data_IF_236024016579
#
_entry.id   IF_236024016579
#
_cell.length_a   1.000
_cell.length_b   1.000
_cell.length_c   1.000
_cell.angle_alpha   90.00
_cell.angle_beta   90.00
_cell.angle_gamma   90.00
#
_symmetry.space_group_name_H-M   'P 1'
#
loop_
_entity.id
_entity.type
_entity.pdbx_description
1 polymer ?
#
# COMPACT_ATOMS: atom_id res chain seq x y z
N UNK A 1 -14.05 -4.90 13.76
CA UNK A 1 -14.95 -4.17 14.82
C UNK A 1 -13.78 -4.56 16.15
N UNK A 2 -13.29 -5.59 17.02
CA UNK A 2 -12.23 -5.01 17.76
C UNK A 2 -11.35 -4.55 17.72
N UNK A 3 -10.67 -4.62 16.50
CA UNK A 3 -9.13 -4.23 16.55
C UNK A 3 -9.03 -2.67 16.24
N UNK A 4 -9.69 -2.10 15.70
CA UNK A 4 -10.04 -0.75 15.17
C UNK A 4 -10.19 0.15 16.51
N UNK A 5 -11.00 -0.47 17.43
CA UNK A 5 -11.34 0.23 19.16
C UNK A 5 -10.02 0.21 19.99
N UNK A 6 -8.95 -0.82 19.65
CA UNK A 6 -8.33 -1.23 20.61
C UNK A 6 -7.03 -0.60 20.13
N UNK A 7 -6.68 -0.44 18.69
CA UNK A 7 -5.90 0.78 17.89
C UNK A 7 -6.07 2.00 18.30
N UNK A 8 -7.82 2.65 18.16
CA UNK A 8 -7.94 3.83 18.79
C UNK A 8 -7.56 3.92 20.08
N UNK A 9 -7.62 3.34 20.99
CA UNK A 9 -7.13 3.42 22.34
C UNK A 9 -5.82 3.22 22.40
N UNK A 10 -5.25 2.98 21.63
CA UNK A 10 -3.28 2.61 21.46
C UNK A 10 -3.13 4.34 20.98
N UNK A 11 -3.42 5.09 20.34
CA UNK A 11 -3.76 6.25 19.36
C UNK A 11 -4.36 7.24 20.52
N UNK A 12 -5.23 7.06 21.20
CA UNK A 12 -5.28 8.12 22.42
C UNK A 12 -4.46 8.34 23.82
N UNK A 13 -3.37 7.05 23.78
CA UNK A 13 -2.48 7.86 24.48
C UNK A 13 -0.94 8.17 23.86
N UNK A 14 -0.92 8.74 22.29
CA UNK A 14 0.30 8.81 21.97
C UNK A 14 -0.02 10.39 22.07
N UNK A 15 1.29 11.41 22.41
CA UNK A 15 1.55 12.67 22.92
C UNK A 15 0.98 13.51 21.57
N UNK A 16 0.12 14.50 22.41
CA UNK A 16 -0.36 15.27 21.01
C UNK A 16 -1.57 15.00 20.03
N UNK A 17 -1.79 13.95 20.63
CA UNK A 17 -3.40 13.58 19.61
C UNK A 17 -4.67 14.29 20.27
N UNK A 18 -5.08 14.95 19.73
CA UNK A 18 -6.36 15.74 19.70
C UNK A 18 -7.94 15.36 19.39
N UNK A 19 -9.08 15.63 19.72
CA UNK A 19 -9.84 14.59 19.49
C UNK A 19 -10.71 15.80 18.36
N UNK A 20 -11.61 15.64 17.40
CA UNK A 20 -11.71 14.10 17.33
C UNK A 20 -10.91 13.40 16.10
N UNK A 21 -10.72 12.16 16.36
CA UNK A 21 -9.70 11.72 16.07
C UNK A 21 -10.14 10.26 15.35
N UNK A 22 -10.06 10.26 13.96
CA UNK A 22 -10.30 9.49 13.34
C UNK A 22 -9.16 7.82 12.76
N UNK A 23 -9.72 6.87 12.91
CA UNK A 23 -8.75 5.92 12.89
C UNK A 23 -9.04 5.20 11.25
N UNK A 24 -7.75 4.78 10.47
CA UNK A 24 -8.23 4.32 9.28
C UNK A 24 -7.75 3.14 9.17
N UNK A 25 -8.03 1.87 9.09
CA UNK A 25 -7.62 0.48 8.68
C UNK A 25 -7.77 0.00 7.55
N UNK A 26 -6.48 -0.47 6.91
CA UNK A 26 -6.05 -0.77 5.03
C UNK A 26 -5.61 -2.02 5.03
N UNK A 27 -6.87 -3.17 5.26
CA UNK A 27 -6.69 -4.49 5.63
C UNK A 27 -6.60 -5.41 4.01
N UNK A 28 -6.15 -6.13 3.76
CA UNK A 28 -6.16 -7.10 2.71
C UNK A 28 -7.53 -6.78 1.54
N UNK A 29 -8.58 -7.08 2.64
CA UNK A 29 -9.82 -7.04 1.92
C UNK A 29 -10.93 -6.13 2.26
N UNK A 30 -10.49 -5.29 3.10
CA UNK A 30 -11.49 -4.02 3.89
C UNK A 30 -10.95 -2.94 4.00
N UNK A 31 -11.60 -1.52 3.86
CA UNK A 31 -10.80 -0.35 4.45
C UNK A 31 -11.94 -0.18 5.58
N UNK A 32 -11.61 -0.15 7.10
CA UNK A 32 -12.15 0.26 7.93
C UNK A 32 -12.00 1.63 8.12
N UNK A 33 -12.79 2.67 8.38
CA UNK A 33 -12.61 3.78 9.68
C UNK A 33 -13.37 3.78 10.82
N UNK A 34 -12.65 4.99 11.96
CA UNK A 34 -13.93 4.56 12.86
C UNK A 34 -13.32 6.48 13.35
N UNK A 35 -14.10 6.86 13.86
CA UNK A 35 -14.09 8.44 14.52
C UNK A 35 -14.57 8.51 15.96
N UNK A 36 -13.52 9.02 16.57
CA UNK A 36 -13.78 9.12 18.39
C UNK A 36 -13.70 10.95 18.13
N UNK A 37 -15.50 11.22 18.82
CA UNK A 37 -16.09 12.67 18.95
C UNK A 37 -15.27 13.34 20.32
N UNK A 38 -15.45 14.61 20.42
CA UNK A 38 -15.05 15.11 21.24
C UNK A 38 -15.88 14.64 22.52
N UNK A 39 -17.56 14.67 22.50
CA UNK A 39 -18.23 13.96 23.40
C UNK A 39 -18.00 12.24 23.78
N UNK A 40 -16.85 11.62 23.45
CA UNK A 40 -16.55 10.61 23.61
C UNK A 40 -17.63 9.42 22.14
N UNK A 41 -18.02 9.46 21.67
CA UNK A 41 -19.14 9.03 20.51
C UNK A 41 -18.01 8.36 19.80
N UNK A 42 -18.40 6.99 19.03
CA UNK A 42 -17.53 6.19 18.06
C UNK A 42 -18.34 6.18 17.12
N UNK A 43 -18.30 6.87 16.04
CA UNK A 43 -18.49 6.32 14.69
C UNK A 43 -17.84 5.20 13.52
N UNK A 44 -18.31 4.02 13.31
CA UNK A 44 -17.53 3.67 12.64
C UNK A 44 -18.36 3.36 11.44
N UNK A 45 -17.20 2.98 10.27
CA UNK A 45 -17.96 2.36 9.29
C UNK A 45 -17.02 1.26 8.67
N UNK A 46 -17.58 0.26 8.13
CA UNK A 46 -16.73 -1.14 6.83
C UNK A 46 -16.84 -0.49 5.40
N UNK A 47 -16.10 -0.91 4.88
CA UNK A 47 -15.79 -0.53 3.32
C UNK A 47 -15.16 -2.06 2.66
N UNK A 48 -15.67 -2.72 1.53
CA UNK A 48 -15.09 -3.55 1.05
C UNK A 48 -14.15 -2.79 0.00
N UNK A 49 -12.90 -3.58 -0.15
CA UNK A 49 -11.95 -3.15 -1.13
C UNK A 49 -10.67 -3.24 -0.45
N UNK A 50 -9.57 -3.01 -0.63
CA UNK A 50 -8.21 -2.55 -0.20
C UNK A 50 -7.62 -3.53 -1.11
N UNK A 51 -6.41 -4.12 -0.14
CA UNK A 51 -4.85 -4.35 -1.05
C UNK A 51 -4.96 -5.59 -1.95
N UNK A 52 -6.08 -6.34 -1.88
CA UNK A 52 -6.53 -7.58 -2.86
C UNK A 52 -7.32 -7.03 -4.50
N UNK A 53 -7.81 -5.25 -3.78
CA UNK A 53 -8.23 -4.60 -5.36
C UNK A 53 -7.20 -4.12 -5.71
N UNK A 54 -5.91 -3.90 -5.51
CA UNK A 54 -4.82 -3.04 -5.86
C UNK A 54 -4.10 -4.28 -6.77
N UNK A 55 -4.04 -5.36 -6.01
CA UNK A 55 -3.66 -6.74 -6.75
C UNK A 55 -3.80 -7.46 -8.50
N UNK A 56 -5.67 -7.39 -7.95
CA UNK A 56 -6.33 -7.37 -9.44
C UNK A 56 -5.94 -6.45 -10.36
N UNK A 57 -5.72 -4.87 -9.46
CA UNK A 57 -5.54 -3.89 -11.06
C UNK A 57 -4.10 -4.15 -11.33
N UNK A 58 -3.16 -4.13 -10.46
CA UNK A 58 -2.09 -4.43 -11.47
C UNK A 58 -2.16 -5.78 -12.19
N UNK A 59 -2.51 -6.66 -11.76
CA UNK A 59 -2.68 -8.23 -12.73
C UNK A 59 -3.04 -7.79 -13.75
N UNK A 60 -4.12 -6.93 -13.82
CA UNK A 60 -5.08 -6.65 -15.51
C UNK A 60 -4.71 -6.11 -15.51
N UNK A 61 -3.70 -4.58 -15.39
CA UNK A 61 -3.31 -3.75 -15.85
C UNK A 61 -1.62 -3.89 -17.10
N UNK A 62 -1.41 -4.35 -16.44
CA UNK A 62 0.07 -5.35 -16.68
C UNK A 62 -0.31 -6.92 -17.29
N UNK A 63 -1.57 -7.40 -17.48
CA UNK A 63 -1.97 -8.18 -18.51
C UNK A 63 -0.75 -9.42 -17.78
N UNK A 64 -1.15 -9.59 -16.30
CA UNK A 64 0.31 -10.99 -15.72
C UNK A 64 -0.44 -12.05 -15.82
N UNK A 65 -1.51 -12.80 -15.88
CA UNK A 65 -2.49 -13.50 -15.60
C UNK A 65 -1.73 -14.59 -14.48
N UNK A 66 -1.85 -13.73 -13.35
CA UNK A 66 -0.82 -14.27 -12.06
C UNK A 66 -0.97 -13.45 -11.33
N UNK A 67 -1.78 -13.41 -10.17
CA UNK A 67 -2.29 -13.08 -8.71
C UNK A 67 -0.94 -12.47 -7.83
N UNK A 68 -0.45 -13.83 -8.15
CA UNK A 68 0.50 -13.97 -7.10
C UNK A 68 1.39 -12.93 -7.25
N UNK A 69 2.11 -12.70 -8.67
CA UNK A 69 3.14 -11.91 -8.78
C UNK A 69 2.39 -10.34 -8.71
N UNK A 70 1.40 -10.29 -9.21
CA UNK A 70 0.94 -8.84 -8.89
C UNK A 70 0.59 -8.25 -7.35
N UNK A 71 0.99 -9.66 -6.46
CA UNK A 71 0.66 -9.29 -4.73
C UNK A 71 2.37 -8.94 -4.60
N UNK A 72 3.59 -9.47 -5.14
CA UNK A 72 4.68 -9.30 -4.91
C UNK A 72 5.15 -7.95 -5.69
N UNK A 73 4.81 -7.25 -6.74
CA UNK A 73 4.75 -6.12 -7.38
C UNK A 73 4.59 -5.15 -6.59
N UNK A 74 3.16 -5.76 -5.87
CA UNK A 74 2.54 -3.82 -4.59
C UNK A 74 3.42 -4.11 -3.34
N UNK A 75 4.17 -4.93 -3.26
CA UNK A 75 4.89 -5.16 -1.88
C UNK A 75 6.36 -4.87 -1.79
N UNK A 76 6.83 -5.61 -3.08
CA UNK A 76 8.53 -5.20 -2.93
C UNK A 76 9.26 -4.06 -4.36
N UNK A 77 10.13 -3.83 -4.16
CA UNK A 77 10.38 -2.46 -4.89
C UNK A 77 11.41 -4.02 -6.59
N UNK A 78 11.09 -2.79 -7.10
CA UNK A 78 11.92 -3.43 -8.60
C UNK A 78 13.38 -2.76 -8.70
N UNK A 79 14.21 -3.39 -9.20
CA UNK A 79 15.18 -3.14 -10.11
C UNK A 79 15.67 -3.98 -11.70
N UNK A 80 16.40 -3.25 -12.21
CA UNK A 80 16.67 -3.41 -13.43
C UNK A 80 18.16 -3.58 -13.49
N UNK A 81 18.54 -4.69 -13.79
CA UNK A 81 20.17 -5.78 -13.75
C UNK A 81 20.81 -5.37 -14.78
N UNK A 82 21.36 -4.31 -14.90
CA UNK A 82 21.97 -3.63 -15.81
C UNK A 82 23.65 -4.67 -16.42
N UNK A 83 23.91 -5.10 -15.14
CA UNK A 83 25.19 -6.17 -15.17
C UNK A 83 25.24 -6.60 -14.02
N UNK A 84 26.36 -7.73 -14.44
CA UNK A 84 26.64 -8.84 -12.93
C UNK A 84 26.84 -8.28 -12.00
N UNK A 85 26.95 -6.72 -11.79
CA UNK A 85 27.60 -6.63 -10.62
C UNK A 85 26.82 -5.08 -10.12
N UNK A 86 25.91 -4.97 -10.89
CA UNK A 86 25.01 -3.33 -10.61
C UNK A 86 23.90 -3.57 -11.26
N UNK A 87 22.52 -2.78 -10.40
CA UNK A 87 21.54 -2.84 -10.67
C UNK A 87 20.94 -1.48 -10.40
N UNK A 88 19.89 -1.41 -11.75
CA UNK A 88 18.84 0.71 -11.11
C UNK A 88 17.92 -0.13 -10.42
N UNK A 89 17.47 0.79 -9.36
CA UNK A 89 16.85 1.01 -8.66
C UNK A 89 15.33 1.75 -8.87
N UNK A 90 14.21 0.95 -9.05
CA UNK A 90 13.13 2.14 -9.51
C UNK A 90 13.11 3.42 -9.13
N UNK A 91 13.78 4.04 -8.19
CA UNK A 91 14.14 5.49 -7.53
C UNK A 91 15.67 5.71 -8.58
N UNK A 92 15.30 5.35 -9.68
CA UNK A 92 16.57 5.66 -10.41
C UNK A 92 18.22 5.34 -9.62
N UNK A 93 18.40 5.24 -8.14
CA UNK A 93 19.59 4.87 -7.71
C UNK A 93 20.42 3.84 -8.62
N UNK A 94 21.51 3.87 -8.54
CA UNK A 94 22.45 2.50 -8.99
C UNK A 94 23.07 2.05 -7.54
N UNK A 95 22.83 0.85 -7.37
CA UNK A 95 23.06 -0.24 -6.63
C UNK A 95 24.36 -1.01 -6.95
N UNK A 96 25.41 -1.38 -6.36
CA UNK A 96 26.10 -2.42 -6.22
C UNK A 96 26.46 -3.27 -5.51
N UNK A 97 26.88 -4.29 -6.10
CA UNK A 97 26.71 -5.32 -5.48
C UNK A 97 28.16 -6.46 -5.47
N UNK A 98 28.40 -6.95 -4.01
CA UNK A 98 30.12 -7.38 -4.03
C UNK A 98 29.88 -8.38 -4.50
N UNK A 99 29.38 -9.71 -4.70
CA UNK A 99 28.61 -11.00 -5.40
C UNK A 99 28.35 -11.13 -6.93
N UNK A 100 28.85 -11.59 -7.73
CA UNK A 100 27.89 -11.51 -8.72
C UNK A 100 27.06 -12.20 -8.87
N UNK A 101 25.61 -10.95 -9.67
CA UNK A 101 24.20 -11.42 -9.45
C UNK A 101 24.62 -12.67 -10.47
N UNK A 102 23.36 -14.01 -10.92
CA UNK A 102 23.00 -14.86 -11.81
C UNK A 102 23.19 -14.17 -13.18
N UNK A 103 23.60 -14.68 -14.31
CA UNK A 103 23.15 -14.46 -15.42
C UNK A 103 22.16 -14.02 -16.08
N UNK A 104 21.33 -15.12 -15.44
CA UNK A 104 19.91 -15.38 -16.25
C UNK A 104 19.10 -13.83 -15.63
N UNK A 105 19.76 -13.04 -15.06
CA UNK A 105 19.10 -11.62 -14.38
C UNK A 105 19.31 -10.96 -15.44
N UNK A 106 20.63 -10.96 -16.40
CA UNK A 106 20.84 -9.87 -16.56
C UNK A 106 19.96 -9.59 -17.82
N UNK A 107 19.73 -7.80 -17.93
CA UNK A 107 19.16 -7.13 -18.66
C UNK A 107 17.16 -6.96 -18.55
N UNK A 108 17.24 -8.09 -17.00
CA UNK A 108 15.85 -8.22 -16.74
C UNK A 108 15.16 -7.03 -15.59
N UNK A 109 13.87 -6.87 -15.34
CA UNK A 109 13.47 -5.97 -14.48
C UNK A 109 13.07 -7.25 -13.65
N UNK A 110 13.63 -7.16 -12.28
CA UNK A 110 13.42 -8.40 -11.28
C UNK A 110 12.53 -7.35 -9.96
N UNK A 111 11.89 -8.63 -9.03
CA UNK A 111 11.65 -7.71 -8.03
C UNK A 111 12.31 -8.09 -6.23
N UNK A 112 12.71 -7.43 -6.01
CA UNK A 112 13.69 -7.65 -4.53
C UNK A 112 12.82 -8.11 -3.10
N UNK A 113 12.39 -9.60 -3.17
CA UNK A 113 12.15 -9.88 -1.99
C UNK A 113 13.44 -10.10 -0.96
N UNK A 114 12.42 -10.86 -0.20
CA UNK A 114 13.39 -11.23 1.27
C UNK A 114 14.26 -12.54 0.77
N UNK A 115 13.95 -13.26 0.27
CA UNK A 115 13.79 -14.91 -0.37
C UNK A 115 15.19 -14.50 -1.44
N UNK A 116 15.42 -13.19 -2.15
CA UNK A 116 15.83 -13.11 -2.97
C UNK A 116 15.38 -12.41 -4.09
N UNK A 117 16.02 -12.37 -5.69
CA UNK A 117 15.16 -11.97 -6.98
C UNK A 117 14.65 -12.64 -7.24
N UNK A 118 13.07 -12.14 -8.21
CA UNK A 118 12.03 -12.76 -8.57
C UNK A 118 12.72 -11.68 -10.07
N UNK A 119 12.50 -12.42 -11.16
CA UNK A 119 12.40 -12.21 -12.63
C UNK A 119 10.62 -12.32 -13.04
N UNK A 120 10.21 -11.06 -13.62
CA UNK A 120 9.26 -10.64 -14.07
C UNK A 120 8.81 -11.53 -15.30
N UNK A 121 8.20 -12.54 -15.87
CA UNK A 121 8.08 -13.28 -17.04
C UNK A 121 7.56 -12.24 -18.05
N UNK A 122 7.22 -11.59 -18.20
CA UNK A 122 7.11 -10.50 -18.91
C UNK A 122 7.96 -9.78 -19.47
N UNK A 123 7.98 -8.80 -20.26
CA UNK A 123 9.09 -8.10 -20.45
C UNK A 123 7.76 -6.69 -20.94
N UNK A 124 8.45 -6.15 -19.63
CA UNK A 124 7.38 -4.89 -19.40
C UNK A 124 8.83 -4.03 -19.11
N UNK A 125 8.40 -2.57 -19.22
CA UNK A 125 9.20 -1.73 -18.73
C UNK A 125 9.19 -0.86 -17.37
N UNK A 126 10.31 -1.12 -16.26
CA UNK A 126 10.37 -0.87 -14.82
C UNK A 126 9.27 0.51 -14.74
N UNK A 127 9.71 1.22 -15.43
CA UNK A 127 8.68 2.55 -15.53
C UNK A 127 6.88 2.13 -15.67
N UNK A 128 6.86 1.37 -16.45
CA UNK A 128 5.46 1.34 -16.99
C UNK A 128 4.97 0.51 -15.57
N UNK A 129 5.77 -0.58 -14.64
CA UNK A 129 5.11 -1.04 -13.80
C UNK A 129 4.96 -0.23 -12.47
N UNK A 130 5.63 0.75 -12.28
CA UNK A 130 6.44 1.66 -11.12
C UNK A 130 4.91 2.41 -11.10
N UNK A 131 4.19 3.10 -12.36
CA UNK A 131 3.43 3.85 -13.20
C UNK A 131 2.01 3.09 -12.73
N UNK A 132 2.31 2.00 -13.15
CA UNK A 132 0.99 0.96 -12.80
C UNK A 132 0.29 0.83 -11.11
N UNK A 133 1.76 0.04 -10.38
CA UNK A 133 1.33 0.50 -9.00
C UNK A 133 0.96 1.47 -7.87
N UNK A 134 1.63 2.72 -8.87
CA UNK A 134 1.04 3.85 -7.93
C UNK A 134 -0.42 4.26 -8.26
N UNK A 135 -0.91 3.88 -9.28
CA UNK A 135 -1.77 4.27 -9.85
C UNK A 135 -3.64 3.44 -9.06
N UNK A 136 -2.99 2.40 -9.50
CA UNK A 136 -3.55 1.10 -8.43
C UNK A 136 -3.84 1.27 -6.80
N UNK A 137 -2.79 1.92 -6.28
CA UNK A 137 -2.75 2.37 -4.75
C UNK A 137 -3.78 3.51 -4.72
N UNK A 138 -3.13 4.19 -5.68
CA UNK A 138 -3.92 5.55 -5.74
C UNK A 138 -6.00 5.50 -5.79
N UNK A 139 -5.82 4.75 -6.53
CA UNK A 139 -6.93 4.48 -6.99
C UNK A 139 -8.34 3.75 -5.91
N UNK A 140 -7.81 2.80 -5.19
CA UNK A 140 -8.14 1.80 -4.09
C UNK A 140 -7.78 2.75 -2.78
N UNK A 141 -6.64 3.00 -2.33
CA UNK A 141 -6.33 3.69 -1.42
C UNK A 141 -7.05 4.77 -0.86
N UNK A 142 -6.64 6.14 -1.44
CA UNK A 142 -7.03 6.95 -1.55
C UNK A 142 -8.70 7.61 -1.51
N UNK A 143 -9.32 6.81 -2.48
CA UNK A 143 -10.46 6.68 -3.33
C UNK A 143 -11.48 6.15 -1.46
N UNK A 144 -11.46 5.36 -0.76
CA UNK A 144 -11.31 4.22 0.63
C UNK A 144 -11.57 4.78 1.35
N UNK A 145 -10.16 5.65 1.61
CA UNK A 145 -9.43 6.47 2.91
C UNK A 145 -10.87 8.05 2.63
N UNK A 146 -11.22 8.24 1.95
CA UNK A 146 -11.73 9.44 1.75
C UNK A 146 -13.16 9.03 1.81
N UNK A 147 -14.00 8.10 1.47
CA UNK A 147 -15.25 7.65 1.37
C UNK A 147 -15.63 7.13 2.43
N UNK A 148 -14.32 6.49 3.09
CA UNK A 148 -14.96 5.92 4.57
C UNK A 148 -14.59 6.93 5.43
N UNK A 149 -13.93 7.80 5.92
CA UNK A 149 -13.57 9.39 6.89
C UNK A 149 -14.56 9.67 6.53
N UNK A 150 -15.09 10.32 4.93
CA UNK A 150 -16.59 10.75 5.03
C UNK A 150 -17.66 10.37 5.88
N UNK A 151 -18.00 8.68 5.66
CA UNK A 151 -18.75 8.89 6.41
C UNK A 151 -18.81 8.72 8.28
N UNK A 152 -17.78 8.51 8.43
CA UNK A 152 -17.83 8.84 10.02
C UNK A 152 -17.39 10.21 10.39
N UNK A 153 -17.21 11.43 9.91
CA UNK A 153 -17.00 12.53 9.79
C UNK A 153 -18.04 13.46 10.72
N UNK A 154 -17.56 14.02 11.75
CA UNK A 154 -18.93 14.26 12.23
C UNK A 154 -19.57 15.53 11.00
N UNK A 155 -20.86 15.67 11.01
CA UNK A 155 -21.37 16.32 9.97
C UNK A 155 -21.40 16.46 8.37
N UNK A 156 -20.49 15.02 8.33
CA UNK A 156 -20.13 14.46 7.15
C UNK A 156 -19.14 15.25 6.25
N UNK A 157 -18.56 16.09 7.20
CA UNK A 157 -16.96 17.18 6.83
C UNK A 157 -16.18 16.42 7.70
N UNK A 158 -14.84 16.66 6.38
CA UNK A 158 -13.92 15.93 7.26
C UNK A 158 -12.64 17.20 7.88
N UNK A 159 -13.51 18.45 7.65
CA UNK A 159 -12.88 19.74 8.31
C UNK A 159 -12.62 19.18 9.55
N UNK A 160 -13.67 18.34 10.17
CA UNK A 160 -14.00 18.27 11.57
C UNK A 160 -13.14 17.12 12.13
N UNK A 161 -11.94 16.56 11.30
CA UNK A 161 -11.28 15.89 11.99
C UNK A 161 -10.05 16.35 12.32
N UNK A 162 -9.39 16.06 13.69
CA UNK A 162 -8.50 16.55 13.65
C UNK A 162 -6.51 15.59 13.64
N UNK A 163 -7.11 14.35 13.72
CA UNK A 163 -6.28 13.62 13.52
C UNK A 163 -6.60 12.92 12.90
N UNK A 164 -5.77 11.87 11.99
CA UNK A 164 -5.66 10.36 11.45
C UNK A 164 -4.81 9.62 11.92
N UNK A 165 -5.05 8.39 12.16
CA UNK A 165 -4.17 7.30 12.47
C UNK A 165 -4.50 6.55 11.84
N UNK A 166 -3.34 6.21 10.66
CA UNK A 166 -3.47 4.95 9.98
C UNK A 166 -2.66 3.53 10.34
N UNK A 167 -4.01 2.85 10.32
CA UNK A 167 -3.45 1.08 10.60
C UNK A 167 -3.61 0.15 9.29
N UNK A 168 -2.80 -1.10 9.64
CA UNK A 168 -3.06 -1.96 8.70
C UNK A 168 -1.56 -2.11 7.45
N UNK A 169 -1.46 -2.79 7.04
CA UNK A 169 0.00 -3.72 6.11
C UNK A 169 -0.61 -4.09 5.31
N UNK A 170 -1.38 -3.53 4.07
CA UNK A 170 -1.52 -3.65 2.85
C UNK A 170 -0.50 -3.34 1.97
#
# INVERSE_FOLDING_TARGET
GVEAVMASLGALTTPGTSLPLAILDMGGGSTDAAVISEDGKVSMTHQAGAGELVSMLIETELGLGNRHMAEQIKKYPLAKVESLFHMRMENGQMTFVEQSIDPRFYGRVVLLTEDGMIRLEQDIPMEKIVQVRREAKRKVFVTNAFRALKKVAPGQDLKHISNVVLVGGS
#
